data_IF_440230306196
#
_entry.id   IF_440230306196
#
_cell.length_a   1.000
_cell.length_b   1.000
_cell.length_c   1.000
_cell.angle_alpha   90.00
_cell.angle_beta   90.00
_cell.angle_gamma   90.00
#
_symmetry.space_group_name_H-M   'P 1'
#
loop_
_entity.id
_entity.type
_entity.pdbx_description
1 polymer ?
#
# COMPACT_ATOMS: atom_id res chain seq x y z
N UNK A 1 -2.97 0.77 -15.61
CA UNK A 1 -4.94 1.15 -14.96
C UNK A 1 -4.78 0.10 -13.85
N UNK A 2 -5.00 1.12 -12.75
CA UNK A 2 -5.12 0.56 -11.09
C UNK A 2 -6.49 -0.10 -11.39
N UNK A 3 -7.24 -1.08 -10.58
CA UNK A 3 -8.50 -1.66 -10.17
C UNK A 3 -9.20 -0.54 -9.61
N UNK A 4 -10.51 -0.54 -9.74
CA UNK A 4 -11.31 0.22 -9.36
C UNK A 4 -11.58 -0.69 -7.39
N UNK A 5 -11.57 0.58 -6.49
CA UNK A 5 -11.74 0.04 -5.33
C UNK A 5 -12.73 1.25 -4.19
N UNK A 6 -12.82 0.34 -3.26
CA UNK A 6 -13.62 0.73 -2.01
C UNK A 6 -12.90 1.14 -0.68
N UNK A 7 -12.68 2.40 -0.22
CA UNK A 7 -12.09 2.24 0.97
C UNK A 7 -12.75 2.17 2.40
N UNK A 8 -12.78 0.89 2.95
CA UNK A 8 -13.16 0.24 3.75
C UNK A 8 -12.88 0.75 4.94
N UNK A 9 -12.08 1.15 5.10
CA UNK A 9 -11.02 1.98 6.15
C UNK A 9 -10.21 3.03 5.46
N UNK A 10 -10.79 4.20 6.14
CA UNK A 10 -9.73 5.43 5.82
C UNK A 10 -8.24 4.90 6.34
N UNK A 11 -7.12 5.25 5.88
CA UNK A 11 -5.94 5.39 6.83
C UNK A 11 -5.53 5.74 8.36
N UNK A 12 -5.59 5.46 9.12
CA UNK A 12 -5.33 6.25 9.95
C UNK A 12 -3.22 5.91 10.58
N UNK A 13 -2.76 6.20 10.93
CA UNK A 13 -1.67 5.77 11.77
C UNK A 13 -1.59 6.29 13.36
N UNK A 14 -1.53 5.93 14.22
CA UNK A 14 -0.88 6.20 15.25
C UNK A 14 0.50 6.75 15.52
N UNK A 15 0.38 8.38 16.48
CA UNK A 15 1.66 8.82 16.88
C UNK A 15 2.25 7.89 16.69
N UNK A 16 2.01 6.95 18.21
CA UNK A 16 2.96 5.91 18.44
C UNK A 16 4.10 4.78 17.16
N UNK A 17 3.13 4.80 15.97
CA UNK A 17 3.97 4.12 15.05
C UNK A 17 5.12 5.07 14.41
N UNK A 18 5.17 6.39 14.11
CA UNK A 18 6.37 7.39 13.80
C UNK A 18 7.37 7.77 14.69
N UNK A 19 8.35 7.39 14.28
CA UNK A 19 9.95 7.67 15.11
C UNK A 19 9.95 8.93 15.17
N UNK A 20 11.38 9.44 15.86
CA UNK A 20 11.42 10.97 16.21
C UNK A 20 11.75 11.92 14.96
N UNK A 21 12.02 10.86 13.99
CA UNK A 21 12.27 11.80 12.88
C UNK A 21 10.57 12.22 12.24
N UNK A 22 9.31 11.62 13.01
CA UNK A 22 7.85 11.63 12.23
C UNK A 22 8.06 10.53 11.10
N UNK A 23 8.70 9.65 11.20
CA UNK A 23 8.65 8.44 9.85
C UNK A 23 7.91 7.51 10.62
N UNK A 24 6.89 7.28 9.92
CA UNK A 24 6.32 4.94 10.19
C UNK A 24 7.15 4.30 9.33
N UNK A 25 7.18 2.98 8.97
CA UNK A 25 7.50 2.11 8.66
C UNK A 25 6.56 1.14 8.93
N UNK A 26 5.57 0.97 7.47
CA UNK A 26 4.48 -0.08 7.76
C UNK A 26 4.47 -1.06 6.41
N UNK A 27 3.52 -2.02 6.81
CA UNK A 27 3.59 -3.27 5.84
C UNK A 27 1.99 -2.92 5.00
N UNK A 28 1.96 -3.30 3.98
CA UNK A 28 1.00 -3.31 2.96
C UNK A 28 0.99 -4.58 2.46
N UNK A 29 -0.37 -5.62 2.91
CA UNK A 29 -0.81 -6.84 2.75
C UNK A 29 -1.98 -6.97 1.75
N UNK A 30 -1.89 -7.41 0.81
CA UNK A 30 -3.16 -7.84 -0.15
C UNK A 30 -3.71 -9.18 -0.14
N UNK A 31 -4.77 -9.62 0.05
CA UNK A 31 -5.54 -10.65 -0.32
C UNK A 31 -6.04 -10.67 -0.89
N UNK A 32 -5.69 -12.32 -1.98
CA UNK A 32 -7.11 -12.24 -2.86
C UNK A 32 -7.84 -13.26 -2.47
N UNK A 33 -9.40 -13.14 -3.06
CA UNK A 33 -10.58 -13.74 -3.03
C UNK A 33 -11.87 -14.11 -3.68
N UNK A 34 -12.12 -14.63 -4.51
CA UNK A 34 -12.82 -14.76 -5.71
C UNK A 34 -13.15 -13.58 -6.86
N UNK A 35 -11.41 -13.08 -7.05
CA UNK A 35 -10.79 -12.10 -8.16
C UNK A 35 -11.43 -10.77 -7.56
N UNK A 36 -10.82 -10.85 -6.31
CA UNK A 36 -11.54 -9.22 -5.48
C UNK A 36 -9.57 -9.18 -4.66
N UNK A 37 -8.99 -8.18 -4.65
CA UNK A 37 -7.99 -8.12 -3.62
C UNK A 37 -8.69 -7.62 -2.19
N UNK A 38 -8.34 -7.63 -1.15
CA UNK A 38 -8.39 -6.97 0.29
C UNK A 38 -7.30 -6.75 0.59
N UNK A 39 -7.13 -5.54 0.87
CA UNK A 39 -5.43 -4.74 0.81
C UNK A 39 -5.62 -3.92 2.13
N UNK A 40 -4.74 -3.84 3.31
CA UNK A 40 -4.96 -4.13 4.53
C UNK A 40 -3.32 -3.14 4.58
N UNK A 41 -3.53 -2.31 5.10
CA UNK A 41 -2.07 -1.57 5.74
C UNK A 41 -1.96 -1.91 7.10
N UNK A 42 -0.24 -2.37 7.76
CA UNK A 42 -0.58 -3.18 8.95
C UNK A 42 0.50 -2.25 9.66
N UNK A 43 0.49 -2.02 11.15
CA UNK A 43 1.36 -1.62 11.72
C UNK A 43 2.99 -2.82 12.01
N UNK A 44 4.15 -2.36 12.01
CA UNK A 44 4.84 -3.15 12.46
C UNK A 44 5.06 -3.12 13.92
N UNK A 45 4.73 -2.60 14.48
CA UNK A 45 5.12 -2.29 16.14
C UNK A 45 4.42 -2.87 16.67
N UNK A 46 3.31 -4.02 16.32
CA UNK A 46 1.94 -4.56 17.17
C UNK A 46 2.99 -6.26 17.15
N UNK A 47 2.58 -6.96 18.67
CA UNK A 47 3.26 -7.61 19.05
C UNK A 47 2.42 -9.02 17.58
N UNK A 48 3.64 -10.20 17.56
CA UNK A 48 2.93 -10.98 16.84
C UNK A 48 2.23 -11.93 17.77
N UNK A 49 0.80 -11.58 17.19
CA UNK A 49 -0.40 -11.95 17.48
C UNK A 49 -2.06 -11.11 17.36
N UNK A 50 -1.60 -9.83 16.94
CA UNK A 50 -2.72 -8.86 15.81
C UNK A 50 -2.06 -7.86 15.43
N UNK A 51 -2.11 -8.20 14.49
CA UNK A 51 -1.99 -7.32 13.01
C UNK A 51 -3.28 -6.59 13.08
N UNK A 52 -3.07 -5.22 13.47
CA UNK A 52 -4.52 -4.33 13.13
C UNK A 52 -4.16 -3.52 11.87
N UNK A 53 -4.95 -3.70 11.19
CA UNK A 53 -5.15 -3.14 9.99
C UNK A 53 -5.50 -1.42 10.37
N UNK A 54 -4.44 -0.47 9.93
CA UNK A 54 -4.43 0.75 10.07
C UNK A 54 -5.29 1.59 8.88
N UNK A 55 -6.03 0.41 7.98
CA UNK A 55 -6.38 1.51 6.81
C UNK A 55 -6.98 -0.09 5.97
N UNK A 56 -7.52 -0.36 5.06
CA UNK A 56 -8.32 -1.01 4.25
C UNK A 56 -9.21 -0.52 2.98
N UNK A 57 -8.68 -1.13 1.95
CA UNK A 57 -9.35 -0.84 0.65
C UNK A 57 -10.28 -2.43 0.55
N UNK A 58 -10.70 -2.69 -0.65
CA UNK A 58 -11.22 -3.43 -1.17
C UNK A 58 -11.68 -3.32 -2.45
N UNK A 59 -10.96 -4.40 -3.80
CA UNK A 59 -11.42 -3.65 -4.76
C UNK A 59 -12.91 -4.58 -5.48
N UNK A 60 -13.37 -4.22 -6.38
CA UNK A 60 -14.40 -4.94 -7.21
C UNK A 60 -13.71 -5.96 -8.48
N UNK A 61 -14.65 -6.81 -8.38
CA UNK A 61 -14.51 -7.97 -9.46
C UNK A 61 -15.36 -7.20 -10.04
N UNK A 62 -14.44 -6.99 -11.86
CA UNK A 62 -15.06 -6.87 -12.39
C UNK A 62 -14.96 -8.51 -13.42
N UNK A 63 -16.70 -9.16 -13.67
CA UNK A 63 -16.93 -10.10 -14.56
C UNK A 63 -16.63 -9.60 -15.96
N UNK A 64 -16.17 -8.27 -16.24
CA UNK A 64 -16.52 -8.28 -17.95
C UNK A 64 -14.43 -8.74 -18.40
N UNK A 65 -14.02 -9.09 -17.10
CA UNK A 65 -12.68 -8.83 -16.94
C UNK A 65 -11.82 -10.26 -16.17
N UNK A 66 -12.88 -11.37 -16.81
CA UNK A 66 -12.25 -12.49 -16.00
C UNK A 66 -10.79 -13.00 -16.31
N UNK A 67 -10.42 -12.49 -17.60
CA UNK A 67 -9.35 -12.84 -18.27
C UNK A 67 -7.96 -12.30 -17.45
N UNK A 68 -8.07 -11.15 -17.19
CA UNK A 68 -7.67 -10.17 -16.20
C UNK A 68 -6.60 -10.95 -15.02
N UNK A 69 -7.62 -11.52 -14.15
CA UNK A 69 -7.34 -12.58 -12.99
C UNK A 69 -6.90 -13.71 -13.06
N UNK A 70 -6.82 -14.40 -14.02
CA UNK A 70 -5.98 -15.47 -14.01
C UNK A 70 -4.06 -14.92 -14.99
N UNK A 71 -4.34 -13.28 -15.16
CA UNK A 71 -2.96 -12.78 -15.87
C UNK A 71 -2.09 -12.75 -14.74
N UNK A 72 -0.50 -13.09 -14.59
CA UNK A 72 0.03 -13.23 -14.21
C UNK A 72 0.55 -11.66 -13.39
N UNK A 73 0.25 -10.65 -14.48
CA UNK A 73 -0.09 -9.24 -13.83
C UNK A 73 -1.07 -8.83 -12.79
N UNK A 74 -1.84 -10.05 -12.61
CA UNK A 74 -2.90 -9.49 -11.70
C UNK A 74 -2.14 -9.03 -10.36
N UNK A 75 -1.63 -9.74 -9.93
CA UNK A 75 -0.92 -9.27 -8.51
C UNK A 75 -0.07 -7.62 -8.44
N UNK A 76 0.18 -7.35 -9.81
CA UNK A 76 0.91 -6.17 -9.67
C UNK A 76 -0.19 -5.13 -9.74
N UNK A 77 -0.99 -5.47 -10.29
CA UNK A 77 -2.61 -4.57 -10.46
C UNK A 77 -2.77 -4.33 -8.93
N UNK A 78 -2.75 -5.09 -7.79
CA UNK A 78 -3.33 -4.82 -6.73
C UNK A 78 -2.37 -3.73 -6.28
N UNK A 79 -1.01 -4.16 -6.19
CA UNK A 79 -0.31 -3.14 -5.60
C UNK A 79 -0.49 -1.84 -6.42
N UNK A 80 -0.48 -1.82 -7.74
CA UNK A 80 -0.09 -0.34 -8.22
C UNK A 80 -1.61 -0.14 -7.61
N UNK A 81 -2.66 -0.80 -7.23
CA UNK A 81 -4.00 0.18 -6.64
C UNK A 81 -3.87 0.35 -5.61
N UNK A 82 -3.04 -0.50 -4.31
CA UNK A 82 -2.61 0.32 -2.91
C UNK A 82 -1.80 1.31 -3.38
N UNK A 83 -0.66 1.35 -3.83
CA UNK A 83 -0.14 2.67 -4.23
C UNK A 83 -0.52 3.91 -4.36
N UNK A 84 -1.37 4.01 -5.58
CA UNK A 84 -2.50 4.69 -5.87
C UNK A 84 -3.25 5.21 -4.58
N UNK A 85 -3.70 4.25 -4.16
CA UNK A 85 -4.80 4.57 -2.79
C UNK A 85 -4.20 5.62 -1.43
N UNK A 86 -2.87 5.07 -1.20
CA UNK A 86 -1.79 5.41 -0.31
C UNK A 86 -1.69 6.59 -0.73
N UNK A 87 -1.12 6.95 -1.87
CA UNK A 87 -0.95 8.56 -2.52
C UNK A 87 -1.69 9.49 -2.24
N UNK A 88 -3.20 9.14 -2.65
CA UNK A 88 -4.36 9.95 -2.03
C UNK A 88 -4.46 10.11 -0.64
N UNK A 89 -4.39 8.83 0.04
CA UNK A 89 -4.57 8.85 1.75
C UNK A 89 -3.32 10.23 2.06
N UNK A 90 -2.27 9.96 1.75
CA UNK A 90 -1.12 10.39 2.30
C UNK A 90 -1.00 12.34 1.95
N UNK A 91 -1.63 12.44 0.45
CA UNK A 91 -1.90 13.97 -0.27
C UNK A 91 -3.33 14.44 1.01
N UNK A 92 -3.98 13.98 1.33
CA UNK A 92 -5.31 14.30 2.03
C UNK A 92 -5.02 14.84 3.56
N UNK A 93 -3.69 13.94 3.88
CA UNK A 93 -3.37 14.39 5.17
C UNK A 93 -2.43 14.93 5.53
N UNK A 94 -1.40 15.75 4.11
CA UNK A 94 -0.10 16.28 3.87
C UNK A 94 1.01 15.20 4.26
N UNK A 95 0.75 14.52 4.56
CA UNK A 95 1.57 13.31 4.62
C UNK A 95 2.47 12.96 3.07
N UNK A 96 4.02 12.80 3.41
CA UNK A 96 4.78 12.11 2.75
C UNK A 96 5.44 10.69 2.27
N UNK A 97 5.09 10.16 1.08
CA UNK A 97 5.17 9.03 0.69
C UNK A 97 6.79 8.86 0.37
N UNK A 98 7.62 8.19 1.05
CA UNK A 98 9.03 7.99 1.62
C UNK A 98 9.90 6.88 0.76
N UNK A 99 9.23 5.75 0.63
CA UNK A 99 9.58 4.25 0.32
C UNK A 99 7.92 3.62 -0.21
N UNK A 100 8.24 3.20 -1.54
CA UNK A 100 7.56 2.14 -1.74
C UNK A 100 8.58 0.76 -2.21
N UNK A 101 7.96 -0.22 -1.23
CA UNK A 101 8.98 -1.88 -2.12
C UNK A 101 8.10 -2.94 -2.07
N UNK A 102 8.08 -3.44 -3.24
CA UNK A 102 7.81 -4.12 -3.58
C UNK A 102 8.31 -6.06 -2.67
N UNK A 103 7.60 -6.21 -1.54
CA UNK A 103 8.09 -7.17 -1.53
C UNK A 103 7.23 -8.67 -1.16
N UNK A 104 6.83 -8.89 -2.42
CA UNK A 104 5.72 -10.10 -2.69
C UNK A 104 6.73 -11.27 -3.54
N UNK A 105 7.94 -11.07 -3.56
CA UNK A 105 8.96 -11.94 -3.50
C UNK A 105 9.61 -13.20 -2.11
N UNK A 106 9.17 -12.63 -1.05
CA UNK A 106 9.28 -12.51 -0.11
C UNK A 106 8.05 -13.88 0.67
N UNK A 107 6.68 -13.65 -0.31
CA UNK A 107 6.03 -14.85 -0.28
C UNK A 107 6.27 -16.53 -0.68
N UNK A 108 5.60 -17.18 -0.33
CA UNK A 108 5.98 -18.74 -0.89
C UNK A 108 5.08 -18.25 -2.50
N UNK A 109 5.78 -19.18 -3.41
CA UNK A 109 6.12 -19.12 -4.88
C UNK A 109 4.26 -19.76 -5.09
N UNK A 110 3.74 -20.49 -4.59
CA UNK A 110 2.22 -21.48 -4.38
C UNK A 110 1.33 -20.06 -4.28
N UNK A 111 1.56 -19.07 -3.26
CA UNK A 111 0.78 -17.97 -2.40
C UNK A 111 0.89 -16.96 -3.25
N UNK A 112 2.14 -16.71 -3.94
CA UNK A 112 2.15 -14.53 -4.80
C UNK A 112 1.26 -14.96 -5.69
N UNK A 113 0.58 -15.67 -6.17
CA UNK A 113 -0.40 -15.45 -7.10
C UNK A 113 -2.13 -14.91 -6.25
N UNK A 114 -1.65 -15.22 -4.94
CA UNK A 114 -3.11 -14.76 -4.15
C UNK A 114 -2.87 -13.96 -2.96
N UNK A 115 -1.57 -13.45 -2.67
CA UNK A 115 -1.08 -12.36 -1.83
C UNK A 115 0.16 -11.76 -2.15
N UNK A 116 0.11 -10.25 -2.21
CA UNK A 116 0.96 -9.48 -2.73
C UNK A 116 1.29 -8.79 -0.98
N UNK A 117 2.78 -8.20 -1.18
CA UNK A 117 3.03 -7.51 -0.23
C UNK A 117 4.21 -6.29 -0.75
N UNK A 118 3.43 -5.42 0.18
CA UNK A 118 5.06 -4.17 0.00
C UNK A 118 4.80 -3.36 1.13
N UNK A 119 6.45 -2.93 1.46
CA UNK A 119 6.91 -2.40 2.72
C UNK A 119 6.63 -0.71 1.82
N UNK A 120 6.26 -0.06 3.38
CA UNK A 120 6.43 1.34 2.70
C UNK A 120 6.74 2.16 3.90
N UNK A 121 7.40 3.29 3.82
CA UNK A 121 7.67 4.42 4.79
C UNK A 121 7.38 5.46 4.29
N UNK A 122 6.73 6.28 5.15
CA UNK A 122 5.47 7.52 5.25
C UNK A 122 6.45 8.81 6.26
N UNK A 123 6.51 9.90 5.81
CA UNK A 123 6.73 10.85 6.20
C UNK A 123 5.38 11.41 6.63
N UNK A 124 5.11 11.99 8.00
CA UNK A 124 3.85 12.51 8.81
C UNK A 124 4.04 13.66 8.62
N UNK A 125 3.23 14.88 9.27
CA UNK A 125 2.47 16.24 8.73
C UNK A 125 3.73 16.89 9.68
N UNK A 126 4.53 16.24 10.47
CA UNK A 126 5.64 17.21 11.65
C UNK A 126 7.00 16.53 10.78
N UNK A 127 6.97 15.64 9.32
CA UNK A 127 8.09 15.36 8.67
C UNK A 127 9.10 16.25 8.04
N UNK A 128 10.44 16.54 7.97
CA UNK A 128 11.14 17.44 7.38
C UNK A 128 12.14 16.99 6.11
N UNK A 129 11.70 17.31 5.20
CA UNK A 129 12.19 16.66 3.85
C UNK A 129 13.72 17.04 4.32
N UNK A 130 14.67 16.28 3.90
CA UNK A 130 16.42 16.70 3.78
C UNK A 130 16.29 17.29 1.98
N UNK A 131 17.32 18.17 2.50
CA UNK A 131 17.95 19.18 1.19
C UNK A 131 18.29 18.35 0.50
N UNK A 132 17.53 18.30 -0.87
CA UNK A 132 18.29 17.51 -2.13
C UNK A 132 17.36 16.21 -2.25
N UNK A 133 16.79 15.18 -1.54
CA UNK A 133 16.35 14.35 -1.38
C UNK A 133 15.42 14.22 -2.82
N UNK A 134 15.28 13.14 -2.97
CA UNK A 134 13.96 13.13 -4.28
C UNK A 134 13.15 12.11 -3.24
N UNK A 135 11.91 12.27 -2.86
CA UNK A 135 11.03 11.19 -2.48
C UNK A 135 10.01 10.24 -3.27
N UNK A 136 9.57 9.57 -2.87
CA UNK A 136 8.81 7.41 -3.82
C UNK A 136 7.69 9.06 -4.57
N UNK A 137 7.22 9.82 -3.33
CA UNK A 137 6.03 10.37 -4.18
C UNK A 137 6.41 11.73 -5.17
N UNK A 138 7.56 12.17 -5.08
CA UNK A 138 7.62 13.15 -6.11
C UNK A 138 8.62 12.80 -7.48
N UNK A 139 9.15 11.24 -7.27
CA UNK A 139 9.82 10.59 -8.01
C UNK A 139 8.88 9.55 -8.95
N UNK A 140 7.46 9.36 -8.09
CA UNK A 140 6.01 8.98 -8.78
C UNK A 140 5.48 10.00 -9.45
N UNK A 141 5.23 11.27 -9.19
CA UNK A 141 4.34 12.31 -9.77
C UNK A 141 4.95 12.73 -11.25
N UNK A 142 6.23 12.16 -10.96
CA UNK A 142 7.40 12.50 -12.72
C UNK A 142 6.90 11.66 -14.02
N UNK A 143 6.33 11.30 -13.44
CA UNK A 143 5.78 9.56 -14.40
C UNK A 143 4.45 10.04 -14.90
N UNK A 144 3.64 10.63 -14.36
CA UNK A 144 2.31 10.51 -14.34
C UNK A 144 1.81 11.93 -14.70
N UNK A 145 2.60 12.82 -15.45
CA UNK A 145 2.21 14.57 -15.64
C UNK A 145 3.15 14.45 -17.60
#
# INVERSE_FOLDING_TARGET
>A
MPLHYDAIKPLTVPAAEFNENHIAVLLVVGNRYGGQWKIDVLSQREHPGEAVALGTIETFHDHQRDDLTDSPRYPQLGLDTALIWLLTEAKEKDWRLLLWEDVSDQVPEDAQKFTIGARVALGGDQFVPAPGAVYADEALGTFTS
#
